data_IF_231118796832
#
_entry.id   IF_231118796832
#
_cell.length_a   1.000
_cell.length_b   1.000
_cell.length_c   1.000
_cell.angle_alpha   90.00
_cell.angle_beta   90.00
_cell.angle_gamma   90.00
#
_symmetry.space_group_name_H-M   'P 1'
#
loop_
_entity.id
_entity.type
_entity.pdbx_description
1 polymer ?
#
# COMPACT_ATOMS: atom_id res chain seq x y z
N UNK A 1 -15.71 6.07 60.73
CA UNK A 1 -15.22 4.49 60.11
C UNK A 1 -15.97 4.51 58.61
N UNK A 2 -17.39 5.34 58.33
CA UNK A 2 -17.92 4.38 57.04
C UNK A 2 -17.26 5.40 55.58
N UNK A 3 -16.81 6.59 56.16
CA UNK A 3 -15.36 7.35 54.97
C UNK A 3 -14.72 6.26 54.75
N UNK A 4 -13.95 5.99 56.29
CA UNK A 4 -12.41 5.02 56.00
C UNK A 4 -12.68 3.62 55.30
N UNK A 5 -13.82 3.31 55.05
CA UNK A 5 -14.09 2.21 54.32
C UNK A 5 -13.89 2.44 53.06
N UNK A 6 -14.73 2.92 52.43
CA UNK A 6 -15.22 3.65 51.21
C UNK A 6 -13.32 3.80 50.54
N UNK A 7 -12.72 4.75 51.31
CA UNK A 7 -11.34 4.90 51.09
C UNK A 7 -10.59 3.75 50.49
N UNK A 8 -10.71 2.56 51.60
CA UNK A 8 -10.52 1.23 51.20
C UNK A 8 -10.54 0.74 50.41
N UNK A 9 -11.69 0.64 50.06
CA UNK A 9 -12.64 0.02 48.75
C UNK A 9 -12.30 0.60 47.47
N UNK A 10 -12.34 2.19 47.35
CA UNK A 10 -11.83 2.58 46.33
C UNK A 10 -10.65 2.05 45.87
N UNK A 11 -8.97 2.19 46.91
CA UNK A 11 -8.40 1.71 46.93
C UNK A 11 -8.05 0.30 46.52
N UNK A 12 -8.86 -0.61 46.82
CA UNK A 12 -8.73 -2.02 47.02
C UNK A 12 -9.21 -2.29 44.86
N UNK A 13 -10.53 -1.91 44.30
CA UNK A 13 -11.04 -1.58 43.61
C UNK A 13 -9.81 -1.10 42.55
N UNK A 14 -9.29 0.11 43.08
CA UNK A 14 -8.12 0.53 41.92
C UNK A 14 -6.87 -0.25 41.96
N UNK A 15 -5.95 -1.13 42.65
CA UNK A 15 -5.22 -1.97 42.57
C UNK A 15 -5.88 -3.21 41.67
N UNK A 16 -7.26 -3.38 41.89
CA UNK A 16 -7.52 -4.82 41.22
C UNK A 16 -7.60 -4.21 39.63
N UNK A 17 -8.19 -3.48 39.03
CA UNK A 17 -8.04 -3.09 37.80
C UNK A 17 -6.59 -2.41 37.31
N UNK A 18 -5.81 -2.36 37.93
CA UNK A 18 -4.50 -2.19 37.77
C UNK A 18 -3.31 -3.59 37.53
N UNK A 19 -3.68 -4.21 38.37
CA UNK A 19 -3.58 -5.93 38.22
C UNK A 19 -3.75 -6.76 36.92
N UNK A 20 -5.45 -6.11 36.95
CA UNK A 20 -5.62 -6.60 35.46
C UNK A 20 -5.76 -6.16 34.36
N UNK A 21 -5.16 -4.88 34.56
CA UNK A 21 -4.16 -4.23 33.16
C UNK A 21 -2.81 -4.69 32.88
N UNK A 22 -2.37 -4.90 33.89
CA UNK A 22 -0.89 -5.46 34.26
C UNK A 22 -0.55 -6.69 33.35
N UNK A 23 -1.75 -7.85 33.97
CA UNK A 23 -2.21 -9.10 33.51
C UNK A 23 -2.23 -9.64 31.97
N UNK A 24 -3.30 -8.39 31.58
CA UNK A 24 -3.54 -8.12 30.24
C UNK A 24 -1.98 -7.54 29.36
N UNK A 25 -1.75 -6.76 29.64
CA UNK A 25 -0.32 -6.50 28.81
C UNK A 25 0.73 -7.16 28.89
N UNK A 26 1.10 -8.22 29.82
CA UNK A 26 1.98 -9.46 30.00
C UNK A 26 1.17 -10.67 29.12
N UNK A 27 0.00 -10.77 29.21
CA UNK A 27 -0.63 -12.14 28.18
C UNK A 27 -0.37 -11.23 26.99
N UNK A 28 -0.47 -10.23 26.18
CA UNK A 28 -0.69 -9.95 25.21
C UNK A 28 1.01 -8.97 24.60
N UNK A 29 1.99 -9.68 25.22
CA UNK A 29 2.92 -8.95 24.71
C UNK A 29 3.79 -9.37 23.45
N UNK A 30 3.24 -10.18 23.27
CA UNK A 30 3.56 -11.20 22.02
C UNK A 30 2.58 -11.14 20.75
N UNK A 31 1.33 -10.28 21.56
CA UNK A 31 0.07 -10.09 20.30
C UNK A 31 0.70 -9.18 19.05
N UNK A 32 0.58 -9.95 17.79
CA UNK A 32 0.59 -8.32 16.91
C UNK A 32 -0.49 -7.82 16.08
N UNK A 33 0.28 -6.01 16.48
CA UNK A 33 -0.92 -5.14 16.36
C UNK A 33 -1.30 -4.91 17.80
N UNK A 34 -1.18 -5.14 19.02
CA UNK A 34 -1.54 -5.02 20.49
C UNK A 34 -0.57 -3.84 21.27
N UNK A 35 -1.04 -2.47 21.63
CA UNK A 35 -0.53 -1.37 22.01
C UNK A 35 -0.84 -1.49 23.68
N UNK A 36 0.65 -1.25 24.35
CA UNK A 36 0.60 -1.33 25.73
C UNK A 36 -0.48 -0.70 26.17
N UNK A 37 -1.54 -1.15 27.51
CA UNK A 37 -2.56 0.01 27.62
C UNK A 37 -1.86 0.57 29.24
N UNK A 38 -2.61 1.60 29.64
CA UNK A 38 -2.28 2.75 31.13
C UNK A 38 -3.50 2.63 31.67
N UNK A 39 -4.01 1.79 32.61
CA UNK A 39 -5.11 2.88 33.68
C UNK A 39 -5.21 4.04 34.12
N UNK A 40 -5.67 4.98 34.12
CA UNK A 40 -5.97 6.60 34.63
C UNK A 40 -6.63 5.97 35.76
N UNK A 41 -5.31 6.53 36.86
CA UNK A 41 -6.16 7.14 38.41
C UNK A 41 -5.92 8.30 38.54
N UNK A 42 -7.55 8.38 39.21
CA UNK A 42 -7.46 10.10 39.79
C UNK A 42 -7.36 9.89 41.01
N UNK A 43 -7.56 11.02 42.10
CA UNK A 43 -8.26 11.43 43.01
C UNK A 43 -9.66 11.76 43.10
N UNK A 44 -10.47 10.85 43.63
CA UNK A 44 -11.93 11.74 43.87
C UNK A 44 -12.09 12.84 44.96
N UNK A 45 -12.43 13.98 44.30
CA UNK A 45 -12.71 15.46 44.65
C UNK A 45 -13.42 15.16 45.65
N UNK A 46 -13.34 16.24 46.81
CA UNK A 46 -13.13 16.62 48.02
C UNK A 46 -14.12 17.86 48.05
N UNK A 47 -15.33 17.41 48.37
CA UNK A 47 -16.84 18.05 48.56
C UNK A 47 -17.38 18.87 49.79
N UNK A 48 -16.01 18.76 50.31
CA UNK A 48 -15.50 19.13 52.30
C UNK A 48 -14.59 19.20 52.83
N UNK A 49 -14.41 20.15 53.14
CA UNK A 49 -12.52 20.86 53.79
C UNK A 49 -12.37 19.80 55.01
N UNK A 50 -13.28 19.20 55.51
CA UNK A 50 -13.61 18.88 56.75
C UNK A 50 -13.08 17.51 56.71
N UNK A 51 -12.75 16.77 55.66
CA UNK A 51 -12.98 15.41 54.87
C UNK A 51 -11.40 14.96 54.47
N UNK A 52 -10.34 14.55 54.78
CA UNK A 52 -9.53 13.99 54.05
C UNK A 52 -9.64 12.96 53.21
N UNK A 53 -9.87 13.44 51.81
CA UNK A 53 -10.05 12.67 50.74
C UNK A 53 -11.04 11.96 50.74
N UNK A 54 -11.57 11.39 49.71
CA UNK A 54 -12.86 10.55 49.18
C UNK A 54 -12.19 9.04 48.71
N UNK A 55 -11.04 8.69 48.49
CA UNK A 55 -10.19 8.27 47.45
C UNK A 55 -9.84 8.10 46.38
N UNK A 56 -9.72 6.90 45.30
CA UNK A 56 -9.10 7.08 44.38
C UNK A 56 -10.29 6.25 43.21
N UNK A 57 -10.24 7.26 42.26
CA UNK A 57 -10.86 6.76 41.09
C UNK A 57 -9.92 5.50 39.82
N UNK A 58 -9.99 4.63 39.68
CA UNK A 58 -9.46 4.05 38.48
C UNK A 58 -10.40 3.74 37.09
N UNK A 59 -10.12 5.31 36.34
CA UNK A 59 -10.94 5.49 35.07
C UNK A 59 -10.54 4.64 33.95
N UNK A 60 -10.45 5.24 32.78
CA UNK A 60 -10.18 5.16 31.41
C UNK A 60 -9.21 4.44 31.47
N UNK A 61 -9.03 3.28 30.59
CA UNK A 61 -7.63 2.79 30.03
C UNK A 61 -7.63 3.43 28.71
N UNK A 62 -6.23 3.72 28.42
CA UNK A 62 -5.65 4.50 27.38
C UNK A 62 -4.54 3.99 26.89
N UNK A 63 -4.36 3.27 25.71
CA UNK A 63 -3.57 3.13 24.66
C UNK A 63 -1.96 3.76 24.35
N UNK A 64 -1.15 3.23 25.07
CA UNK A 64 0.47 4.18 25.06
C UNK A 64 0.54 3.75 23.44
N UNK A 65 0.12 5.13 22.54
CA UNK A 65 0.92 5.44 21.37
C UNK A 65 1.37 7.09 21.23
N UNK A 66 2.26 6.76 19.56
CA UNK A 66 2.31 8.10 19.23
C UNK A 66 2.46 8.00 17.57
N UNK A 67 1.29 9.21 17.45
CA UNK A 67 0.85 9.38 15.76
C UNK A 67 1.96 9.49 14.85
N UNK A 68 3.07 10.09 15.73
CA UNK A 68 4.25 10.63 14.62
C UNK A 68 4.96 9.22 14.46
N UNK A 69 5.29 8.02 15.52
CA UNK A 69 5.96 7.20 14.84
C UNK A 69 5.45 6.22 13.92
N UNK A 70 3.91 6.24 14.63
CA UNK A 70 3.23 5.51 13.95
C UNK A 70 3.16 5.56 11.92
N UNK A 71 2.98 7.25 11.78
CA UNK A 71 3.00 7.67 10.56
C UNK A 71 4.57 7.40 10.09
N UNK A 72 5.77 8.02 10.86
CA UNK A 72 7.16 7.26 10.10
C UNK A 72 7.24 5.52 9.98
N UNK A 73 6.79 4.93 10.60
CA UNK A 73 6.50 3.60 10.95
C UNK A 73 5.57 2.94 9.08
N UNK A 74 4.73 3.64 9.07
CA UNK A 74 3.82 3.46 8.27
C UNK A 74 4.65 3.65 6.33
N UNK A 75 4.57 5.08 6.64
CA UNK A 75 5.77 5.71 5.32
C UNK A 75 7.04 4.83 5.19
N UNK A 76 7.69 3.84 6.21
CA UNK A 76 8.85 3.70 5.87
C UNK A 76 8.62 1.85 5.56
N UNK A 77 7.72 1.35 6.36
CA UNK A 77 7.05 0.28 5.34
C UNK A 77 6.68 0.08 4.08
N UNK A 78 6.15 1.69 3.55
CA UNK A 78 5.83 1.66 2.45
C UNK A 78 6.99 1.43 1.02
N UNK A 79 7.79 2.16 1.38
CA UNK A 79 9.30 2.42 1.36
C UNK A 79 10.07 0.90 0.88
N UNK A 80 9.99 0.83 2.04
CA UNK A 80 10.73 -0.44 2.01
C UNK A 80 9.99 -1.73 1.13
N UNK A 81 8.39 -1.83 0.95
CA UNK A 81 7.64 -2.44 -0.12
C UNK A 81 7.74 -2.36 -1.64
N UNK A 82 7.81 -0.86 -1.42
CA UNK A 82 7.77 -0.19 -3.27
C UNK A 82 9.45 -0.78 -3.65
N UNK A 83 10.78 -0.46 -2.89
CA UNK A 83 11.97 -1.24 -3.16
C UNK A 83 12.39 -2.57 -3.09
N UNK A 84 11.51 -3.44 -2.56
CA UNK A 84 11.58 -4.74 -2.54
C UNK A 84 10.64 -5.29 -3.72
N UNK A 85 9.53 -4.84 -4.12
CA UNK A 85 9.11 -4.96 -5.24
C UNK A 85 9.61 -4.36 -6.92
N UNK A 86 10.38 -3.49 -6.67
CA UNK A 86 11.12 -2.98 -7.51
C UNK A 86 11.98 -3.38 -8.16
N UNK A 87 12.79 -4.32 -6.81
CA UNK A 87 13.86 -5.26 -7.52
C UNK A 87 13.88 -6.71 -7.55
N UNK A 88 12.47 -7.03 -7.00
CA UNK A 88 12.08 -8.20 -7.45
C UNK A 88 11.51 -7.88 -8.77
N UNK A 89 10.76 -7.16 -9.62
CA UNK A 89 10.52 -6.56 -11.01
C UNK A 89 11.91 -6.82 -12.51
N UNK A 90 13.01 -6.00 -11.49
CA UNK A 90 14.31 -5.97 -12.03
C UNK A 90 14.78 -6.93 -12.30
N UNK A 91 14.60 -8.00 -11.15
CA UNK A 91 15.26 -9.15 -11.31
C UNK A 91 14.55 -10.41 -12.38
N UNK A 92 13.41 -10.33 -12.01
CA UNK A 92 12.27 -10.65 -13.53
C UNK A 92 13.17 -10.41 -14.67
N UNK A 93 13.18 -8.82 -14.73
CA UNK A 93 13.22 -8.38 -16.24
C UNK A 93 14.74 -8.59 -16.47
N UNK A 94 15.81 -8.90 -15.72
CA UNK A 94 17.34 -9.69 -15.93
C UNK A 94 17.24 -10.99 -16.02
N UNK A 95 16.27 -11.28 -15.89
CA UNK A 95 16.18 -13.16 -16.15
C UNK A 95 15.64 -13.71 -17.73
N UNK A 96 15.25 -11.93 -18.17
CA UNK A 96 14.29 -12.30 -19.65
C UNK A 96 15.52 -11.96 -20.47
N UNK A 97 16.52 -11.42 -19.87
CA UNK A 97 17.74 -10.85 -20.81
C UNK A 97 18.68 -11.71 -19.85
N UNK A 98 19.27 -12.84 -19.50
CA UNK A 98 20.12 -13.64 -18.80
C UNK A 98 20.39 -14.20 -20.41
N UNK A 99 21.40 -13.91 -20.45
CA UNK A 99 22.12 -14.83 -21.60
C UNK A 99 23.77 -15.74 -21.10
N UNK A 100 23.83 -16.57 -21.51
CA UNK A 100 24.95 -17.32 -21.39
C UNK A 100 26.09 -17.17 -22.48
N UNK A 101 27.41 -17.83 -22.38
CA UNK A 101 28.62 -17.58 -22.89
C UNK A 101 27.92 -17.65 -25.01
N UNK A 102 27.01 -18.65 -24.47
CA UNK A 102 26.94 -19.75 -26.14
C UNK A 102 25.11 -20.03 -26.14
N UNK A 103 24.65 -19.10 -25.77
CA UNK A 103 22.78 -18.97 -25.99
C UNK A 103 23.02 -17.33 -25.41
N UNK A 104 21.62 -16.73 -26.09
CA UNK A 104 21.07 -15.48 -25.81
C UNK A 104 21.32 -14.63 -27.34
N UNK A 105 20.42 -13.68 -27.26
CA UNK A 105 20.42 -12.89 -28.41
C UNK A 105 21.32 -12.35 -29.09
N UNK A 106 22.46 -11.68 -28.04
CA UNK A 106 23.72 -11.62 -28.20
C UNK A 106 24.80 -12.26 -28.83
N UNK A 107 24.64 -13.70 -28.18
CA UNK A 107 25.70 -14.79 -28.97
C UNK A 107 24.89 -15.23 -30.16
N UNK A 108 23.79 -14.83 -30.36
CA UNK A 108 22.67 -15.28 -32.04
C UNK A 108 23.15 -14.02 -32.91
N UNK A 109 23.33 -12.91 -32.29
CA UNK A 109 23.93 -11.82 -33.17
C UNK A 109 25.05 -11.72 -33.59
N UNK A 110 25.93 -11.97 -32.80
CA UNK A 110 27.36 -11.90 -33.12
C UNK A 110 27.23 -13.78 -34.09
N UNK A 111 27.04 -14.38 -33.65
CA UNK A 111 26.62 -15.92 -34.83
C UNK A 111 26.15 -15.02 -36.51
N UNK A 112 25.58 -14.49 -36.51
CA UNK A 112 24.89 -13.98 -37.55
C UNK A 112 25.88 -13.29 -38.21
N UNK A 113 26.39 -11.96 -37.54
CA UNK A 113 27.63 -11.48 -38.12
C UNK A 113 28.90 -12.21 -38.23
N UNK A 114 29.35 -13.17 -37.98
CA UNK A 114 30.07 -14.34 -38.18
C UNK A 114 29.97 -15.01 -38.97
N UNK A 115 28.41 -15.23 -39.62
CA UNK A 115 27.86 -15.94 -40.68
C UNK A 115 28.12 -15.22 -41.94
N UNK A 116 27.91 -14.24 -41.74
CA UNK A 116 28.08 -12.65 -42.82
C UNK A 116 29.64 -12.89 -43.45
N UNK A 117 30.46 -12.69 -42.73
CA UNK A 117 31.87 -12.39 -42.55
C UNK A 117 32.77 -13.92 -43.77
N UNK A 118 31.85 -15.33 -43.11
CA UNK A 118 32.49 -16.05 -43.67
C UNK A 118 32.08 -16.46 -45.18
N UNK A 119 30.77 -15.59 -45.28
CA UNK A 119 29.83 -15.91 -46.47
C UNK A 119 30.63 -14.70 -47.67
N UNK A 120 31.19 -13.92 -46.74
CA UNK A 120 31.91 -12.49 -47.73
C UNK A 120 33.69 -13.22 -48.01
N UNK A 121 33.90 -13.99 -47.46
CA UNK A 121 35.59 -14.74 -47.66
C UNK A 121 35.41 -15.96 -48.98
N UNK A 122 34.00 -16.37 -48.80
CA UNK A 122 33.39 -17.06 -50.18
C UNK A 122 31.56 -17.14 -50.62
N UNK A 123 31.97 -16.08 -51.31
CA UNK A 123 30.76 -15.79 -52.01
C UNK A 123 29.75 -16.49 -52.59
N UNK A 124 30.48 -17.85 -53.08
CA UNK A 124 29.87 -18.96 -53.84
C UNK A 124 29.50 -19.90 -53.33
N UNK A 125 29.94 -20.25 -51.83
CA UNK A 125 29.78 -21.49 -51.22
C UNK A 125 28.26 -21.84 -50.69
N UNK A 126 27.61 -22.91 -50.98
CA UNK A 126 26.38 -23.13 -51.03
C UNK A 126 26.12 -23.24 -49.27
N UNK A 127 26.85 -23.80 -48.61
CA UNK A 127 27.42 -24.53 -47.14
C UNK A 127 27.17 -23.08 -46.46
N UNK A 128 28.13 -21.55 -46.47
CA UNK A 128 27.87 -20.29 -45.87
C UNK A 128 27.02 -19.05 -46.43
N UNK A 129 25.89 -19.81 -47.00
CA UNK A 129 24.27 -19.32 -47.77
C UNK A 129 23.49 -19.75 -46.65
N UNK A 130 23.54 -21.28 -46.65
CA UNK A 130 22.42 -22.06 -45.82
C UNK A 130 23.09 -21.68 -44.00
N UNK A 131 24.32 -21.61 -43.80
CA UNK A 131 24.54 -21.26 -42.14
C UNK A 131 24.19 -19.63 -42.31
N UNK A 132 24.28 -19.06 -42.92
CA UNK A 132 23.38 -17.24 -42.88
C UNK A 132 22.30 -16.91 -43.15
N UNK A 133 21.37 -18.14 -43.56
CA UNK A 133 20.00 -18.31 -43.27
C UNK A 133 19.62 -18.97 -42.55
N UNK A 134 19.93 -19.99 -41.57
CA UNK A 134 20.18 -20.68 -40.26
C UNK A 134 20.63 -19.52 -39.26
N UNK A 135 21.41 -18.93 -38.94
CA UNK A 135 21.59 -17.63 -37.95
C UNK A 135 20.87 -16.65 -38.19
N UNK A 136 20.61 -16.02 -39.33
CA UNK A 136 19.30 -15.14 -39.86
C UNK A 136 17.98 -15.75 -39.02
N UNK A 137 17.47 -16.98 -39.20
CA UNK A 137 16.45 -17.59 -38.53
C UNK A 137 16.51 -17.62 -37.06
N UNK A 138 17.69 -17.85 -36.48
CA UNK A 138 17.89 -18.12 -35.27
C UNK A 138 17.69 -16.87 -34.36
N UNK A 139 18.28 -16.08 -34.94
CA UNK A 139 18.30 -14.19 -34.80
C UNK A 139 16.72 -14.10 -34.44
N UNK A 140 15.81 -14.38 -35.57
CA UNK A 140 15.08 -14.10 -35.23
C UNK A 140 13.94 -14.45 -34.22
N UNK A 141 14.18 -16.30 -34.10
CA UNK A 141 13.74 -16.55 -33.21
C UNK A 141 13.72 -16.38 -31.84
N UNK A 142 14.92 -16.02 -31.29
CA UNK A 142 15.52 -15.22 -30.11
C UNK A 142 14.89 -13.93 -30.10
N UNK A 143 14.69 -13.08 -31.10
CA UNK A 143 13.48 -11.78 -30.74
C UNK A 143 12.36 -11.83 -30.58
N UNK A 144 12.22 -12.98 -31.01
CA UNK A 144 10.19 -13.17 -30.92
C UNK A 144 10.19 -13.62 -29.53
N UNK A 145 11.24 -14.27 -29.18
CA UNK A 145 11.20 -15.22 -27.79
C UNK A 145 11.19 -14.20 -26.73
N UNK A 146 11.90 -13.25 -26.89
CA UNK A 146 12.52 -12.25 -26.29
C UNK A 146 11.15 -11.07 -25.92
N UNK A 147 10.68 -10.85 -27.02
CA UNK A 147 9.31 -9.78 -27.42
C UNK A 147 8.33 -10.66 -26.18
N UNK A 148 8.08 -11.61 -26.58
CA UNK A 148 7.27 -12.93 -25.87
C UNK A 148 6.94 -13.08 -24.82
N UNK A 149 8.48 -12.96 -24.06
CA UNK A 149 8.54 -12.97 -22.65
C UNK A 149 8.52 -11.59 -21.95
N UNK A 150 8.84 -10.41 -22.71
CA UNK A 150 8.46 -9.41 -22.08
C UNK A 150 6.83 -8.87 -21.75
N UNK A 151 6.19 -9.21 -22.77
CA UNK A 151 4.67 -9.27 -23.08
C UNK A 151 4.22 -10.30 -21.84
N UNK A 152 4.25 -11.28 -21.56
CA UNK A 152 3.94 -12.30 -20.46
C UNK A 152 4.29 -11.64 -19.43
N UNK A 153 5.63 -11.05 -18.93
CA UNK A 153 5.88 -10.28 -17.49
C UNK A 153 4.94 -9.13 -17.73
N UNK A 154 4.45 -8.01 -18.21
CA UNK A 154 3.79 -7.43 -18.51
C UNK A 154 2.02 -7.86 -18.03
N UNK A 155 1.72 -8.95 -18.83
CA UNK A 155 0.41 -9.26 -18.32
C UNK A 155 0.74 -9.88 -16.50
N UNK A 156 1.56 -10.29 -16.36
CA UNK A 156 1.90 -10.89 -14.89
C UNK A 156 2.12 -9.91 -13.84
N UNK A 157 2.42 -8.26 -14.53
CA UNK A 157 2.60 -7.53 -13.23
C UNK A 157 1.01 -6.81 -13.35
N UNK A 158 0.61 -6.77 -14.29
CA UNK A 158 -1.03 -6.15 -14.90
C UNK A 158 -2.04 -6.99 -13.70
N UNK A 159 -2.22 -8.12 -13.47
CA UNK A 159 -2.75 -9.38 -13.30
C UNK A 159 -2.48 -8.85 -11.59
N UNK A 160 -1.17 -8.92 -11.15
CA UNK A 160 -0.68 -8.44 -9.72
C UNK A 160 -0.81 -7.24 -9.48
N UNK A 161 -1.05 -6.29 -10.06
CA UNK A 161 -1.98 -4.83 -9.64
C UNK A 161 -3.41 -5.56 -9.81
N UNK A 162 -4.20 -5.56 -10.21
CA UNK A 162 -5.36 -6.22 -10.22
C UNK A 162 -5.56 -7.16 -8.98
N UNK A 163 -4.63 -7.67 -8.19
CA UNK A 163 -5.23 -8.44 -7.07
C UNK A 163 -4.78 -7.60 -5.70
N UNK A 164 -3.72 -6.45 -6.31
CA UNK A 164 -3.50 -5.92 -5.04
C UNK A 164 -4.21 -4.89 -4.90
N UNK A 165 -4.73 -4.27 -6.18
CA UNK A 165 -6.43 -3.44 -6.23
C UNK A 165 -7.39 -4.01 -5.42
N UNK A 166 -7.41 -4.98 -5.45
CA UNK A 166 -8.56 -5.74 -4.40
C UNK A 166 -8.51 -6.03 -3.05
N UNK A 167 -6.94 -6.15 -2.83
CA UNK A 167 -6.66 -6.61 -1.71
C UNK A 167 -6.66 -4.95 -0.90
N UNK A 168 -6.46 -4.02 -1.34
CA UNK A 168 -6.33 -2.32 -1.10
C UNK A 168 -8.31 -2.24 -0.69
N UNK A 169 -9.07 -2.81 -1.51
CA UNK A 169 -10.39 -2.40 -1.99
C UNK A 169 -10.81 -3.03 -0.61
N UNK A 170 -10.77 -4.19 -0.23
CA UNK A 170 -10.92 -5.11 1.25
C UNK A 170 -10.44 -4.46 2.35
N UNK A 171 -9.31 -4.04 2.44
CA UNK A 171 -8.80 -3.61 3.86
C UNK A 171 -9.56 -2.19 3.88
N UNK A 172 -9.90 -1.49 3.01
CA UNK A 172 -9.96 -0.42 3.00
C UNK A 172 -11.86 -0.73 3.96
N UNK A 173 -12.59 -1.51 3.03
CA UNK A 173 -14.01 -1.78 3.70
C UNK A 173 -13.78 -2.19 5.35
N UNK A 174 -12.91 -3.35 5.49
CA UNK A 174 -12.64 -3.90 6.41
C UNK A 174 -12.43 -2.44 7.94
N UNK A 175 -11.45 -1.23 7.27
CA UNK A 175 -11.53 -0.44 8.31
C UNK A 175 -12.46 0.63 8.45
N UNK A 176 -13.80 0.68 7.66
CA UNK A 176 -14.56 1.60 7.23
C UNK A 176 -15.91 0.60 7.97
N UNK A 177 -15.76 -0.63 8.42
CA UNK A 177 -16.22 -1.24 9.22
C UNK A 177 -16.29 -1.27 10.65
N UNK A 178 -14.73 -1.63 10.63
CA UNK A 178 -13.96 -0.70 12.47
C UNK A 178 -14.90 0.58 12.79
N UNK A 179 -14.34 1.46 11.89
CA UNK A 179 -14.82 2.85 12.21
C UNK A 179 -16.45 2.90 12.93
N UNK A 180 -17.25 2.11 11.92
CA UNK A 180 -18.87 1.91 12.46
C UNK A 180 -18.84 1.50 13.48
N UNK A 181 -18.24 0.50 13.84
CA UNK A 181 -18.33 -0.14 15.25
C UNK A 181 -17.35 0.94 16.14
N UNK A 182 -16.52 1.58 16.40
CA UNK A 182 -15.95 2.00 16.85
C UNK A 182 -17.37 3.44 17.30
N UNK A 183 -17.83 4.15 16.31
CA UNK A 183 -19.23 5.14 16.56
C UNK A 183 -20.76 4.80 16.84
N UNK A 184 -20.58 3.41 17.25
CA UNK A 184 -21.79 2.91 17.55
C UNK A 184 -21.14 2.36 19.13
N UNK A 185 -19.89 2.12 19.58
CA UNK A 185 -19.64 1.91 20.67
C UNK A 185 -19.45 3.17 22.05
N UNK A 186 -20.30 2.91 22.65
CA UNK A 186 -20.21 3.97 24.33
C UNK A 186 -18.97 3.91 24.88
N UNK A 187 -18.24 4.62 24.43
CA UNK A 187 -16.46 4.48 25.31
C UNK A 187 -15.23 4.78 24.15
N UNK A 188 -14.42 3.87 24.82
CA UNK A 188 -13.42 3.82 24.00
C UNK A 188 -12.86 2.54 23.52
N UNK A 189 -12.93 2.01 22.70
CA UNK A 189 -12.64 0.38 22.21
C UNK A 189 -11.11 0.21 21.93
N UNK A 190 -10.50 0.06 22.96
CA UNK A 190 -8.77 -0.23 22.77
C UNK A 190 -8.35 -1.64 21.58
N UNK A 191 -9.15 -2.67 21.50
CA UNK A 191 -9.47 -3.43 20.76
C UNK A 191 -9.64 -3.28 19.11
N UNK A 192 -10.79 -2.51 18.99
CA UNK A 192 -10.87 -1.89 17.62
C UNK A 192 -10.18 -1.05 17.49
N UNK A 193 -10.02 -0.50 18.16
CA UNK A 193 -8.73 0.70 17.33
C UNK A 193 -6.77 0.15 17.19
N UNK A 194 -6.65 -0.77 17.61
CA UNK A 194 -5.75 -1.63 17.74
C UNK A 194 -5.96 -2.65 16.44
N UNK A 195 -6.93 -3.42 15.84
CA UNK A 195 -7.24 -3.42 14.98
C UNK A 195 -7.45 -2.92 13.96
N UNK A 196 -7.72 -1.91 13.47
CA UNK A 196 -7.80 -0.67 12.88
C UNK A 196 -6.25 -0.50 12.50
N UNK A 197 -5.18 0.08 13.49
CA UNK A 197 -3.75 -0.11 13.62
C UNK A 197 -3.06 -0.59 12.71
N UNK A 198 -3.46 -2.20 12.54
CA UNK A 198 -3.28 -3.35 12.48
C UNK A 198 -3.69 -3.70 10.82
N UNK A 199 -4.87 -3.17 10.66
CA UNK A 199 -5.16 -2.99 8.90
C UNK A 199 -4.31 -2.20 8.13
N UNK A 200 -4.62 -0.71 8.77
CA UNK A 200 -3.86 0.58 7.77
C UNK A 200 -2.16 0.29 7.84
N UNK A 201 -1.51 -0.62 8.96
CA UNK A 201 -0.44 -1.06 8.79
C UNK A 201 0.03 -1.95 7.46
N UNK A 202 -1.03 -3.10 7.34
CA UNK A 202 -1.22 -4.18 5.93
C UNK A 202 -1.55 -3.41 5.25
N UNK A 203 -2.22 -2.25 5.21
CA UNK A 203 -2.33 -1.41 4.14
C UNK A 203 -1.64 -0.66 3.43
N UNK A 204 -0.47 -0.50 4.19
CA UNK A 204 0.68 0.62 3.90
C UNK A 204 2.08 -0.44 3.12
N UNK A 205 1.44 -1.52 3.13
CA UNK A 205 2.48 -2.31 2.31
C UNK A 205 2.11 -2.19 0.76
N UNK A 206 1.05 -1.72 0.55
CA UNK A 206 0.73 -1.53 -1.12
C UNK A 206 0.24 -0.34 -1.56
N UNK A 207 0.13 0.57 -0.30
CA UNK A 207 -0.22 1.98 -0.77
C UNK A 207 0.78 2.87 0.04
N UNK A 208 0.62 4.39 -0.74
CA UNK A 208 1.00 5.12 0.25
C UNK A 208 -0.20 6.07 1.34
N UNK A 209 -0.21 5.80 2.19
CA UNK A 209 -1.23 6.17 3.12
C UNK A 209 -0.81 7.49 4.43
N UNK A 210 -1.82 7.84 4.46
CA UNK A 210 -1.75 9.36 5.44
C UNK A 210 -2.94 9.19 6.31
N UNK A 211 -3.19 9.32 7.38
CA UNK A 211 -4.18 9.10 8.16
C UNK A 211 -4.17 10.69 9.15
N UNK A 212 -5.37 11.01 9.39
CA UNK A 212 -5.48 12.37 9.81
C UNK A 212 -7.22 12.15 10.52
N UNK A 213 -7.21 13.64 10.73
CA UNK A 213 -8.60 14.00 11.05
C UNK A 213 -9.23 15.05 10.69
N UNK A 214 -10.47 15.04 9.94
CA UNK A 214 -10.93 15.73 9.27
C UNK A 214 -12.46 16.70 10.19
N UNK A 215 -12.54 17.56 10.76
CA UNK A 215 -13.47 17.82 11.75
C UNK A 215 -13.74 16.95 12.99
N UNK A 216 -12.75 16.18 13.31
CA UNK A 216 -12.85 15.33 14.54
C UNK A 216 -12.80 13.75 13.75
N UNK A 217 -13.35 13.98 12.62
CA UNK A 217 -14.63 12.55 11.84
C UNK A 217 -12.26 11.99 11.26
N UNK A 218 -12.53 10.76 11.39
CA UNK A 218 -11.52 9.58 10.72
C UNK A 218 -11.42 10.34 9.25
N UNK A 219 -10.16 10.07 8.68
CA UNK A 219 -9.79 10.42 7.47
C UNK A 219 -8.62 9.93 7.00
N UNK A 220 -8.70 8.64 5.71
CA UNK A 220 -7.64 8.31 5.53
C UNK A 220 -7.24 8.49 4.18
N UNK A 221 -6.01 8.59 4.01
CA UNK A 221 -5.97 9.18 2.00
C UNK A 221 -4.74 8.44 1.56
N UNK A 222 -4.70 8.07 0.16
CA UNK A 222 -3.81 7.16 -0.47
C UNK A 222 -3.54 8.06 -1.59
N UNK A 223 -2.33 8.15 -1.37
CA UNK A 223 -1.19 8.97 -2.45
C UNK A 223 -2.35 10.20 -2.49
N UNK A 224 -2.73 10.71 -1.01
CA UNK A 224 -2.84 12.18 -1.34
C UNK A 224 -4.40 12.08 -1.45
N UNK A 225 -5.18 11.11 -2.08
CA UNK A 225 -6.77 11.60 -2.06
C UNK A 225 -7.55 10.44 -0.95
N UNK A 226 -8.54 11.37 -0.73
CA UNK A 226 -9.25 10.57 0.36
C UNK A 226 -9.62 9.24 0.07
N UNK A 227 -9.45 8.29 0.64
CA UNK A 227 -9.94 6.81 0.29
C UNK A 227 -11.07 6.59 1.14
N UNK A 228 -10.89 7.28 3.03
CA UNK A 228 -11.83 7.09 3.79
C UNK A 228 -12.45 8.35 4.17
N UNK A 229 -13.51 8.99 4.26
CA UNK A 229 -13.94 9.94 4.57
C UNK A 229 -15.15 9.80 6.11
N UNK A 230 -15.06 10.74 7.04
CA UNK A 230 -16.33 11.11 7.51
C UNK A 230 -16.33 9.43 8.25
N UNK A 231 -15.15 8.89 8.89
CA UNK A 231 -15.57 7.34 9.58
C UNK A 231 -15.36 6.72 8.91
N UNK A 232 -16.53 6.17 7.87
CA UNK A 232 -17.42 5.18 7.41
C UNK A 232 -17.45 5.40 5.84
N UNK A 233 -17.65 6.45 5.05
CA UNK A 233 -17.29 6.70 3.77
C UNK A 233 -16.24 6.09 3.17
N UNK A 234 -16.30 4.98 2.44
CA UNK A 234 -14.96 4.31 1.77
C UNK A 234 -15.24 4.64 0.39
N UNK A 235 -14.40 5.32 -0.06
CA UNK A 235 -14.44 4.69 -1.64
C UNK A 235 -13.22 3.99 -2.25
N UNK A 236 -13.51 3.19 -3.26
CA UNK A 236 -13.28 2.08 -3.93
C UNK A 236 -12.16 2.50 -4.84
N UNK A 237 -11.09 1.43 -5.76
CA UNK A 237 -10.33 2.08 -6.69
C UNK A 237 -10.17 0.26 -7.39
N UNK A 238 -10.01 0.87 -8.90
CA UNK A 238 -10.07 -0.08 -10.03
C UNK A 238 -9.45 0.50 -10.83
N UNK A 239 -8.30 -0.80 -11.37
CA UNK A 239 -7.62 -0.54 -12.22
C UNK A 239 -8.19 -0.62 -14.04
N UNK A 240 -8.15 0.84 -14.39
CA UNK A 240 -8.43 1.03 -15.99
C UNK A 240 -7.93 0.43 -17.06
N UNK A 241 -8.21 -0.45 -18.15
CA UNK A 241 -7.29 -0.80 -19.29
C UNK A 241 -7.58 0.20 -19.72
N UNK A 242 -6.31 0.81 -19.89
CA UNK A 242 -5.87 1.75 -21.24
C UNK A 242 -5.48 1.26 -22.81
N UNK A 243 -6.99 0.90 -23.36
CA UNK A 243 -6.82 0.65 -24.76
C UNK A 243 -6.00 1.82 -25.35
N UNK A 244 -4.79 1.68 -26.19
CA UNK A 244 -4.04 2.64 -26.30
C UNK A 244 -4.59 3.29 -27.28
N UNK A 245 -5.58 2.67 -28.39
CA UNK A 245 -6.67 3.59 -29.40
C UNK A 245 -7.37 4.49 -28.47
N UNK A 246 -7.75 4.21 -27.28
CA UNK A 246 -7.62 5.21 -26.31
C UNK A 246 -7.46 6.63 -26.15
N UNK A 247 -5.88 6.42 -26.12
CA UNK A 247 -5.09 7.28 -25.69
C UNK A 247 -5.12 8.02 -26.57
N UNK A 248 -4.80 7.30 -27.98
CA UNK A 248 -4.98 8.13 -29.36
C UNK A 248 -6.20 8.94 -29.25
N UNK A 249 -6.76 8.72 -29.16
CA UNK A 249 -8.76 8.94 -29.22
C UNK A 249 -8.68 10.13 -28.14
N UNK A 250 -8.17 9.71 -27.21
CA UNK A 250 -8.45 11.11 -26.31
C UNK A 250 -7.08 11.68 -26.45
N UNK A 251 -5.84 12.01 -27.04
CA UNK A 251 -4.95 13.44 -27.67
C UNK A 251 -5.66 13.50 -28.91
N UNK A 252 -6.58 13.14 -29.72
CA UNK A 252 -6.66 13.68 -30.72
C UNK A 252 -8.34 14.50 -31.09
N UNK A 253 -8.73 14.26 -29.32
CA UNK A 253 -9.98 14.88 -29.26
C UNK A 253 -10.15 16.20 -28.22
N UNK A 254 -8.92 16.16 -27.85
CA UNK A 254 -8.61 17.58 -26.46
C UNK A 254 -7.62 18.67 -26.61
N UNK A 255 -7.31 19.00 -27.80
CA UNK A 255 -6.22 20.02 -28.48
C UNK A 255 -6.72 20.76 -28.46
N UNK A 256 -7.00 21.78 -27.68
CA UNK A 256 -7.60 22.95 -27.96
C UNK A 256 -6.99 24.17 -29.37
N UNK A 257 -7.57 24.78 -29.88
CA UNK A 257 -6.88 25.78 -31.44
C UNK A 257 -5.43 26.80 -30.54
N UNK A 258 -5.37 26.23 -29.22
CA UNK A 258 -3.90 26.86 -28.60
C UNK A 258 -3.32 26.45 -28.37
N UNK A 259 -3.34 24.42 -28.33
CA UNK A 259 -2.10 23.64 -28.30
C UNK A 259 -2.02 23.27 -26.83
N UNK A 260 -2.93 23.88 -26.01
CA UNK A 260 -3.06 23.52 -24.35
C UNK A 260 -3.96 22.44 -24.45
N UNK A 261 -3.83 21.42 -23.01
CA UNK A 261 -4.53 20.28 -23.27
C UNK A 261 -5.52 20.36 -22.28
N UNK A 262 -6.73 19.88 -22.05
CA UNK A 262 -8.02 20.12 -21.31
C UNK A 262 -8.48 18.28 -20.94
N UNK A 263 -7.80 17.99 -19.59
CA UNK A 263 -8.20 16.93 -19.11
C UNK A 263 -9.43 16.81 -18.50
N UNK A 264 -10.34 17.44 -18.83
CA UNK A 264 -11.74 17.33 -18.00
C UNK A 264 -12.57 16.22 -17.59
N UNK A 265 -12.28 15.45 -18.33
CA UNK A 265 -13.53 13.94 -18.10
C UNK A 265 -12.86 12.85 -18.29
N UNK A 266 -11.78 12.45 -17.90
CA UNK A 266 -12.06 10.84 -18.38
C UNK A 266 -10.69 10.26 -17.72
N UNK A 267 -11.17 10.16 -16.20
CA UNK A 267 -10.58 9.22 -15.29
C UNK A 267 -12.01 9.03 -13.80
N UNK A 268 -12.79 8.02 -14.77
CA UNK A 268 -14.16 8.00 -13.41
C UNK A 268 -13.80 6.84 -13.00
N UNK A 269 -13.36 6.81 -11.86
CA UNK A 269 -13.23 5.68 -10.61
C UNK A 269 -14.40 5.52 -10.35
N UNK A 270 -14.95 4.16 -10.12
CA UNK A 270 -16.15 3.50 -9.41
C UNK A 270 -16.59 4.12 -8.53
N UNK A 271 -18.00 4.87 -8.04
CA UNK A 271 -17.89 5.56 -6.61
C UNK A 271 -17.22 7.30 -6.48
N UNK A 272 -17.55 7.82 -8.08
CA UNK A 272 -17.28 9.35 -7.74
C UNK A 272 -15.87 9.73 -7.50
N UNK A 273 -15.00 9.36 -7.63
CA UNK A 273 -13.82 9.85 -7.63
C UNK A 273 -13.63 10.85 -8.94
N UNK A 274 -13.64 11.97 -8.94
CA UNK A 274 -13.48 12.86 -9.95
C UNK A 274 -11.66 13.10 -9.82
N UNK A 275 -10.68 12.41 -10.97
CA UNK A 275 -9.29 12.76 -10.84
C UNK A 275 -9.49 14.40 -11.21
N UNK A 276 -8.61 15.31 -10.11
CA UNK A 276 -8.10 16.46 -10.13
C UNK A 276 -7.37 16.48 -11.69
N UNK A 277 -7.93 17.72 -11.91
CA UNK A 277 -6.53 18.25 -13.51
C UNK A 277 -5.61 17.81 -13.07
N UNK A 278 -4.29 16.69 -14.15
CA UNK A 278 -3.17 16.47 -14.29
C UNK A 278 -2.83 18.14 -15.44
N UNK A 279 -1.95 18.54 -15.05
CA UNK A 279 -0.60 19.26 -15.83
C UNK A 279 0.25 17.73 -16.58
N UNK A 280 0.40 18.74 -18.48
CA UNK A 280 1.44 17.62 -18.84
C UNK A 280 2.63 17.81 -18.61
N UNK A 281 3.32 17.16 -17.94
CA UNK A 281 4.50 16.85 -17.28
C UNK A 281 4.16 16.82 -15.71
N UNK A 282 3.37 16.56 -15.20
CA UNK A 282 3.33 16.09 -13.72
C UNK A 282 3.62 14.24 -14.17
N UNK A 283 4.95 14.07 -13.46
CA UNK A 283 4.43 12.41 -13.92
C UNK A 283 3.95 11.47 -12.52
N UNK A 284 2.32 11.53 -12.72
CA UNK A 284 1.70 10.86 -11.48
C UNK A 284 2.16 9.62 -11.78
N UNK A 285 3.47 9.31 -10.34
CA UNK A 285 3.72 7.82 -10.26
C UNK A 285 2.86 7.12 -9.14
N UNK A 286 1.57 6.74 -9.59
CA UNK A 286 1.10 5.98 -8.58
C UNK A 286 2.53 4.73 -8.41
N UNK A 287 2.35 5.14 -6.67
CA UNK A 287 2.86 4.46 -5.78
C UNK A 287 2.06 3.05 -5.40
N UNK A 288 1.78 2.58 -5.94
CA UNK A 288 0.86 1.05 -5.91
C UNK A 288 1.99 0.07 -5.29
#
# INVERSE_FOLDING_TARGET
MLGTLNVSQTGLNAAKILVENVSNNIANQNTEGYKKRVVQVSEIEQMDTRFTGRGVNASNTYRVTSQYMYDKLTSENTKSNYYNKLSNMMGSIESIFAETKDSGFSSDLNRYFQSIENLRTNPNSEVYKSTLKNSGNNLVESLQNLYTSIENQQVTEKKELEVNVNKVNSLLTEIGSINEKLEKYDGVSNDLLDKRDQLEFELSNYVDISIGSNNEYYELKIAGNVAISNNTNVRTFSVLENDTNQIDKFYNKQYNANGTFNIKDSIKFDNNLVARNFAIGDSVTYKI
#
